data_IF_214364950427
#
_entry.id   IF_214364950427
#
_cell.length_a   1.000
_cell.length_b   1.000
_cell.length_c   1.000
_cell.angle_alpha   90.00
_cell.angle_beta   90.00
_cell.angle_gamma   90.00
#
_symmetry.space_group_name_H-M   'P 1'
#
loop_
_entity.id
_entity.type
_entity.pdbx_description
1 polymer ?
#
# COMPACT_ATOMS: atom_id res chain seq x y z
N UNK A 1 -47.89 2.35 -53.90
CA UNK A 1 -49.50 3.04 -53.83
C UNK A 1 -49.70 4.40 -54.02
N UNK A 2 -49.93 5.35 -54.55
CA UNK A 2 -50.86 5.84 -55.22
C UNK A 2 -51.91 6.83 -54.40
N UNK A 3 -51.74 8.01 -54.56
CA UNK A 3 -51.92 8.96 -55.97
C UNK A 3 -53.15 10.16 -55.11
N UNK A 4 -53.13 10.89 -55.27
CA UNK A 4 -53.66 11.95 -56.26
C UNK A 4 -54.04 13.29 -56.40
N UNK A 5 -53.45 13.96 -56.19
CA UNK A 5 -53.62 15.16 -57.78
C UNK A 5 -54.86 15.78 -57.55
N UNK A 6 -54.97 17.19 -57.95
CA UNK A 6 -55.09 17.87 -58.50
C UNK A 6 -56.11 18.93 -58.27
N UNK A 7 -56.04 20.12 -58.76
CA UNK A 7 -55.93 20.26 -59.90
C UNK A 7 -57.28 22.47 -59.88
N UNK A 8 -56.33 23.15 -59.87
CA UNK A 8 -56.58 24.49 -60.55
C UNK A 8 -58.08 24.95 -60.72
N UNK A 9 -58.35 26.22 -61.17
CA UNK A 9 -57.65 27.24 -61.90
C UNK A 9 -58.75 28.45 -61.84
N UNK A 10 -57.94 29.60 -62.45
CA UNK A 10 -58.54 30.71 -63.20
C UNK A 10 -59.91 31.65 -62.73
N UNK A 11 -59.69 32.98 -62.65
CA UNK A 11 -60.72 33.86 -62.99
C UNK A 11 -60.45 35.28 -62.64
N UNK A 12 -59.84 35.65 -63.81
CA UNK A 12 -59.10 37.17 -64.03
C UNK A 12 -61.14 37.82 -63.92
N UNK A 13 -61.06 38.81 -63.57
CA UNK A 13 -61.99 39.80 -63.70
C UNK A 13 -62.03 41.02 -62.97
N UNK A 14 -61.25 42.17 -63.40
CA UNK A 14 -61.80 43.36 -63.79
C UNK A 14 -62.69 43.86 -62.02
N UNK A 15 -62.49 45.21 -61.57
CA UNK A 15 -62.82 46.34 -61.57
C UNK A 15 -62.11 47.42 -60.70
N UNK A 16 -61.05 48.05 -61.72
CA UNK A 16 -60.80 49.61 -61.58
C UNK A 16 -62.25 50.51 -60.93
N UNK A 17 -62.60 50.67 -59.81
CA UNK A 17 -63.31 52.09 -59.52
C UNK A 17 -63.74 52.16 -58.33
N UNK A 18 -63.38 51.56 -57.11
CA UNK A 18 -63.55 51.45 -56.06
C UNK A 18 -62.15 52.03 -55.20
N UNK A 19 -61.27 52.55 -55.49
CA UNK A 19 -60.32 52.83 -55.17
C UNK A 19 -60.42 54.09 -53.90
N UNK A 20 -60.83 55.25 -54.27
CA UNK A 20 -61.45 56.47 -53.76
C UNK A 20 -61.97 56.73 -52.77
N UNK A 21 -63.31 55.77 -52.10
CA UNK A 21 -63.97 55.99 -51.24
C UNK A 21 -63.24 55.09 -50.22
N UNK A 22 -62.35 54.40 -50.31
CA UNK A 22 -61.72 53.49 -49.02
C UNK A 22 -60.57 54.29 -48.23
N UNK A 23 -60.27 55.44 -48.96
CA UNK A 23 -59.05 56.05 -48.16
C UNK A 23 -59.32 57.53 -47.41
N UNK A 24 -60.57 58.09 -47.76
CA UNK A 24 -60.94 58.87 -46.86
C UNK A 24 -61.71 58.25 -45.53
N UNK A 25 -62.50 56.97 -45.58
CA UNK A 25 -62.83 56.71 -44.50
C UNK A 25 -61.63 55.60 -43.28
N UNK A 26 -60.78 55.66 -44.15
CA UNK A 26 -59.64 54.85 -43.33
C UNK A 26 -58.59 56.10 -42.67
N UNK A 27 -58.54 57.39 -43.56
CA UNK A 27 -58.11 58.30 -42.70
C UNK A 27 -58.87 58.92 -41.48
N UNK A 28 -60.26 59.01 -41.43
CA UNK A 28 -61.27 59.03 -40.39
C UNK A 28 -60.66 58.27 -39.41
N UNK A 29 -61.06 56.91 -39.72
CA UNK A 29 -60.48 56.25 -38.42
C UNK A 29 -59.30 56.20 -37.54
N UNK A 30 -57.93 56.58 -38.80
CA UNK A 30 -56.82 56.52 -37.88
C UNK A 30 -57.05 57.96 -37.51
N UNK A 31 -57.65 59.15 -37.53
CA UNK A 31 -57.54 60.28 -36.82
C UNK A 31 -58.45 60.30 -35.63
N UNK A 32 -59.48 59.27 -35.62
CA UNK A 32 -60.57 58.56 -34.73
C UNK A 32 -59.53 57.79 -33.14
N UNK A 33 -58.84 57.40 -33.96
CA UNK A 33 -57.96 56.12 -32.99
C UNK A 33 -56.55 56.93 -32.25
N UNK A 34 -55.89 58.16 -33.49
CA UNK A 34 -55.08 58.83 -32.97
C UNK A 34 -55.86 59.82 -31.45
N UNK A 35 -56.50 60.72 -31.68
CA UNK A 35 -57.46 61.09 -30.61
C UNK A 35 -57.88 60.60 -29.16
N UNK A 36 -58.19 59.01 -29.32
CA UNK A 36 -58.76 57.70 -28.75
C UNK A 36 -57.12 57.40 -28.09
N UNK A 37 -55.58 57.51 -28.58
CA UNK A 37 -54.98 57.32 -28.05
C UNK A 37 -54.42 58.81 -27.14
N UNK A 38 -54.65 60.07 -27.63
CA UNK A 38 -54.25 60.87 -27.13
C UNK A 38 -55.00 61.45 -25.83
N UNK A 39 -56.42 60.99 -25.72
CA UNK A 39 -57.15 61.24 -24.66
C UNK A 39 -57.33 59.96 -23.46
N UNK A 40 -56.17 59.34 -23.71
CA UNK A 40 -55.87 57.94 -22.63
C UNK A 40 -53.98 58.52 -21.88
N UNK A 41 -53.87 59.26 -22.88
CA UNK A 41 -52.53 59.74 -21.75
C UNK A 41 -52.86 60.69 -21.17
N UNK A 42 -53.81 60.97 -20.07
CA UNK A 42 -53.44 61.99 -19.18
C UNK A 42 -52.24 61.64 -18.47
N UNK A 43 -50.89 62.32 -18.03
CA UNK A 43 -50.05 62.33 -17.29
C UNK A 43 -50.35 62.77 -16.22
N UNK A 44 -51.53 62.66 -15.39
CA UNK A 44 -51.59 62.76 -14.33
C UNK A 44 -51.60 61.86 -12.54
N UNK A 45 -51.55 60.70 -13.00
CA UNK A 45 -52.05 59.29 -11.78
C UNK A 45 -50.39 59.13 -11.78
N UNK A 46 -49.81 59.16 -10.54
CA UNK A 46 -48.43 58.71 -10.81
C UNK A 46 -49.18 57.30 -10.18
N UNK A 47 -48.42 56.79 -11.07
CA UNK A 47 -48.38 54.80 -10.92
C UNK A 47 -47.75 54.70 -9.62
N UNK A 48 -48.33 54.37 -8.64
CA UNK A 48 -47.91 53.61 -7.31
C UNK A 48 -47.38 52.39 -7.94
N UNK A 49 -45.67 52.77 -7.96
CA UNK A 49 -45.21 51.55 -8.07
C UNK A 49 -45.64 50.43 -6.94
N UNK A 50 -45.95 49.59 -7.44
CA UNK A 50 -46.37 47.92 -6.24
C UNK A 50 -45.21 47.93 -6.13
N UNK A 51 -44.88 47.96 -4.53
CA UNK A 51 -43.77 47.86 -3.70
C UNK A 51 -43.94 46.31 -3.44
N UNK A 52 -43.27 45.31 -4.82
CA UNK A 52 -43.32 43.72 -4.39
C UNK A 52 -42.75 43.86 -3.02
N UNK A 53 -43.96 43.37 -2.09
CA UNK A 53 -43.30 43.25 -0.87
C UNK A 53 -42.56 41.34 -1.20
N UNK A 54 -41.64 41.92 -1.16
CA UNK A 54 -40.91 40.37 -0.77
C UNK A 54 -40.74 39.72 0.16
N UNK A 55 -41.87 38.96 0.13
CA UNK A 55 -41.99 37.87 0.71
C UNK A 55 -41.20 36.94 2.04
N UNK A 56 -40.96 38.15 2.77
CA UNK A 56 -39.95 37.59 3.92
C UNK A 56 -40.08 36.23 4.39
N UNK A 57 -41.44 35.58 3.95
CA UNK A 57 -41.85 34.12 4.21
C UNK A 57 -40.80 33.18 3.51
N UNK A 58 -40.10 33.31 1.83
CA UNK A 58 -39.27 32.75 1.41
C UNK A 58 -38.33 33.00 1.88
N UNK A 59 -37.77 34.20 2.19
CA UNK A 59 -36.65 34.42 2.19
C UNK A 59 -36.16 33.65 4.42
N UNK A 60 -37.39 33.16 4.73
CA UNK A 60 -36.69 32.78 6.56
C UNK A 60 -37.21 31.02 6.04
N UNK A 61 -37.83 30.80 5.29
CA UNK A 61 -38.07 29.12 4.77
C UNK A 61 -36.22 28.84 4.06
N UNK A 62 -36.19 29.44 3.37
CA UNK A 62 -34.42 29.33 2.78
C UNK A 62 -33.30 29.76 3.72
N UNK A 63 -33.36 30.45 4.72
CA UNK A 63 -32.81 30.44 6.17
C UNK A 63 -32.63 29.06 6.86
N UNK A 64 -33.88 28.75 6.81
CA UNK A 64 -34.47 27.49 7.97
C UNK A 64 -33.77 26.24 6.98
N UNK A 65 -34.16 25.99 6.10
CA UNK A 65 -33.63 25.15 5.38
C UNK A 65 -31.69 25.23 5.07
N UNK A 66 -31.38 25.93 4.74
CA UNK A 66 -30.02 26.14 4.84
C UNK A 66 -29.38 25.77 5.71
N UNK A 67 -29.88 26.34 7.12
CA UNK A 67 -29.42 25.70 8.46
C UNK A 67 -29.53 24.39 8.75
N UNK A 68 -31.17 24.08 8.43
CA UNK A 68 -31.21 22.26 8.53
C UNK A 68 -30.04 21.88 8.33
N UNK A 69 -30.00 22.00 6.55
CA UNK A 69 -29.30 21.07 5.52
C UNK A 69 -27.49 20.95 6.05
N UNK A 70 -27.35 22.28 6.96
CA UNK A 70 -25.67 22.34 7.52
C UNK A 70 -25.69 21.48 8.45
N UNK A 71 -27.12 21.68 9.02
CA UNK A 71 -26.69 20.75 10.60
C UNK A 71 -26.40 19.51 10.29
N UNK A 72 -27.47 19.18 9.30
CA UNK A 72 -27.78 17.75 9.16
C UNK A 72 -26.35 17.34 8.32
N UNK A 73 -25.52 18.27 7.87
CA UNK A 73 -24.24 17.92 7.02
C UNK A 73 -22.91 17.90 8.34
N UNK A 74 -23.22 18.75 9.41
CA UNK A 74 -22.52 18.49 10.49
C UNK A 74 -22.63 17.10 11.43
N UNK A 75 -23.74 17.10 11.24
CA UNK A 75 -24.38 15.49 11.96
C UNK A 75 -23.72 14.55 11.45
N UNK A 76 -23.83 14.61 9.82
CA UNK A 76 -23.31 13.22 9.41
C UNK A 76 -21.53 13.37 8.91
N UNK A 77 -21.19 14.13 9.30
CA UNK A 77 -19.59 14.36 8.88
C UNK A 77 -19.04 14.43 10.91
N UNK A 78 -19.83 14.53 11.81
CA UNK A 78 -19.59 14.52 13.23
C UNK A 78 -19.85 13.18 13.84
N UNK A 79 -20.94 12.36 13.47
CA UNK A 79 -21.16 11.32 13.76
C UNK A 79 -20.49 9.86 12.97
N UNK A 80 -20.28 10.04 11.20
CA UNK A 80 -19.08 9.77 10.45
C UNK A 80 -17.41 9.66 11.42
N UNK A 81 -16.78 10.31 12.02
CA UNK A 81 -15.75 10.84 12.56
C UNK A 81 -15.95 9.86 14.00
N UNK A 82 -16.93 10.29 14.79
CA UNK A 82 -17.39 9.82 15.95
C UNK A 82 -17.67 7.97 15.81
N UNK A 83 -17.97 7.91 15.04
CA UNK A 83 -18.23 6.35 13.88
C UNK A 83 -16.86 5.74 13.84
N UNK A 84 -15.91 6.51 13.10
CA UNK A 84 -14.49 6.20 13.19
C UNK A 84 -13.44 6.29 13.98
N UNK A 85 -14.13 6.84 15.11
CA UNK A 85 -12.98 6.79 16.06
C UNK A 85 -13.64 5.46 17.28
N UNK A 86 -14.63 5.52 16.89
CA UNK A 86 -14.70 3.87 17.93
C UNK A 86 -14.63 2.45 16.94
N UNK A 87 -14.50 3.14 16.07
CA UNK A 87 -14.16 1.67 14.96
C UNK A 87 -12.78 1.72 15.24
N UNK A 88 -11.59 2.44 15.01
CA UNK A 88 -10.37 2.64 15.38
C UNK A 88 -10.02 1.90 17.22
N UNK A 89 -10.94 2.55 17.61
CA UNK A 89 -10.76 2.24 19.41
C UNK A 89 -10.86 0.22 19.61
N UNK A 90 -11.35 -0.29 18.58
CA UNK A 90 -11.24 -1.72 18.79
C UNK A 90 -10.12 -2.00 18.14
N UNK A 91 -9.43 -1.14 17.46
CA UNK A 91 -7.61 -1.88 16.84
C UNK A 91 -6.97 -2.35 18.16
N UNK A 92 -6.85 -3.40 18.62
CA UNK A 92 -5.47 -4.09 19.49
C UNK A 92 -4.29 -2.78 19.75
N UNK A 93 -3.82 -2.32 21.12
CA UNK A 93 -3.01 -1.49 21.22
C UNK A 93 -1.72 -2.29 22.06
N UNK A 94 -0.56 -1.86 21.75
CA UNK A 94 0.33 -2.11 22.77
C UNK A 94 1.20 -1.10 23.09
N UNK A 95 1.61 -0.54 23.88
CA UNK A 95 2.43 0.12 24.31
C UNK A 95 3.84 -0.23 23.94
N UNK A 96 4.48 0.57 23.00
CA UNK A 96 6.18 0.56 22.73
C UNK A 96 6.72 1.64 23.54
N UNK A 97 7.88 0.43 24.36
CA UNK A 97 9.08 1.28 25.07
C UNK A 97 10.35 2.13 23.83
N UNK A 98 10.42 3.17 24.39
CA UNK A 98 11.85 3.60 23.13
C UNK A 98 11.55 3.98 21.73
N UNK A 99 9.75 4.28 21.54
CA UNK A 99 9.40 5.00 20.43
C UNK A 99 9.51 6.60 20.26
N UNK A 100 10.13 7.20 19.36
CA UNK A 100 10.39 9.01 20.02
C UNK A 100 8.88 9.45 19.11
N UNK A 101 8.42 10.13 19.83
CA UNK A 101 8.03 11.24 19.32
C UNK A 101 7.60 11.78 17.82
N UNK A 102 6.66 11.61 17.25
CA UNK A 102 6.46 11.97 15.84
C UNK A 102 6.40 13.37 15.78
N UNK A 103 7.12 14.16 14.89
CA UNK A 103 7.23 15.73 14.94
C UNK A 103 6.20 15.51 13.38
N UNK A 104 5.41 16.86 13.29
CA UNK A 104 4.13 16.77 12.39
C UNK A 104 4.87 17.54 11.18
N UNK A 105 4.88 17.21 10.14
CA UNK A 105 6.17 17.43 9.22
C UNK A 105 7.28 16.89 8.86
N UNK A 106 7.57 16.92 9.63
CA UNK A 106 9.17 15.64 9.65
C UNK A 106 8.93 14.04 9.38
N UNK A 107 10.02 13.91 8.50
CA UNK A 107 9.87 12.20 8.40
C UNK A 107 10.06 11.49 9.12
N UNK A 108 9.48 10.43 9.79
CA UNK A 108 9.37 9.51 10.42
C UNK A 108 9.42 7.55 10.56
N UNK A 109 9.29 7.01 11.19
CA UNK A 109 9.75 5.65 10.67
C UNK A 109 8.29 4.72 11.35
N UNK A 110 8.19 3.92 10.50
CA UNK A 110 6.73 2.94 10.76
C UNK A 110 7.73 1.66 11.00
N UNK A 111 7.71 0.80 12.04
CA UNK A 111 8.13 -0.52 12.07
C UNK A 111 7.42 -1.57 11.88
N UNK A 112 6.84 -1.77 10.80
CA UNK A 112 6.23 -3.42 10.35
C UNK A 112 6.62 -4.55 10.98
N UNK A 113 5.81 -5.16 11.62
CA UNK A 113 6.57 -6.39 11.91
C UNK A 113 5.15 -7.44 11.67
N UNK A 114 5.67 -8.55 10.73
CA UNK A 114 4.86 -9.35 10.55
C UNK A 114 4.92 -10.77 11.49
N UNK A 115 4.04 -11.13 12.10
CA UNK A 115 3.63 -12.11 12.80
C UNK A 115 3.43 -13.66 12.16
N UNK A 116 4.14 -14.57 12.35
CA UNK A 116 4.13 -15.83 12.35
C UNK A 116 2.11 -15.86 12.91
N UNK A 117 2.07 -15.68 14.29
CA UNK A 117 0.50 -16.14 15.07
C UNK A 117 -0.18 -15.98 13.74
N UNK A 118 -1.21 -17.77 14.02
CA UNK A 118 -1.85 -18.21 13.44
C UNK A 118 -3.49 -18.03 14.43
N UNK A 119 -3.30 -17.23 15.46
CA UNK A 119 -4.62 -16.59 16.17
C UNK A 119 -5.76 -16.49 15.52
N UNK A 120 -6.71 -16.73 15.40
CA UNK A 120 -8.15 -16.56 14.82
C UNK A 120 -8.00 -16.96 13.60
N UNK A 121 -7.52 -17.85 13.08
CA UNK A 121 -7.51 -18.32 11.46
C UNK A 121 -8.37 -19.98 11.88
N UNK A 122 -9.50 -20.06 10.44
CA UNK A 122 -10.11 -21.02 11.41
C UNK A 122 -10.46 -22.04 9.73
N UNK A 123 -11.12 -23.39 9.84
CA UNK A 123 -11.36 -23.73 8.74
C UNK A 123 -10.32 -24.72 7.79
N UNK A 124 -10.35 -24.40 6.47
CA UNK A 124 -8.99 -24.75 5.59
C UNK A 124 -8.08 -23.71 5.32
N UNK A 125 -7.84 -22.31 5.85
CA UNK A 125 -7.10 -21.67 6.20
C UNK A 125 -6.27 -21.91 7.34
N UNK A 126 -6.49 -22.43 8.38
CA UNK A 126 -6.25 -22.85 10.18
C UNK A 126 -5.29 -24.32 9.53
N UNK A 127 -6.03 -24.87 9.19
CA UNK A 127 -5.51 -26.45 8.18
C UNK A 127 -4.16 -26.32 7.37
N UNK A 128 -4.25 -25.53 6.90
CA UNK A 128 -3.38 -25.40 5.27
C UNK A 128 -1.92 -24.42 6.05
N UNK A 129 -2.00 -23.98 7.05
CA UNK A 129 -0.64 -23.06 7.66
C UNK A 129 -0.50 -23.62 8.98
N UNK A 130 -1.02 -25.04 9.33
CA UNK A 130 -0.89 -25.69 10.69
C UNK A 130 -1.20 -25.19 11.83
N UNK A 131 -2.32 -24.33 11.70
CA UNK A 131 -2.77 -23.74 12.93
C UNK A 131 -3.68 -25.08 13.98
N UNK A 132 -3.90 -26.21 13.29
CA UNK A 132 -4.56 -26.75 14.16
C UNK A 132 -3.45 -27.85 15.10
N UNK A 133 -2.13 -27.72 15.07
CA UNK A 133 -1.39 -28.42 16.17
C UNK A 133 -1.03 -27.26 16.55
N UNK A 134 -0.77 -27.75 17.77
CA UNK A 134 -0.37 -26.77 19.16
C UNK A 134 1.01 -26.57 18.82
N UNK A 135 1.57 -26.77 18.03
CA UNK A 135 3.10 -27.19 17.58
C UNK A 135 4.13 -26.25 17.29
N UNK A 136 3.45 -24.85 17.27
CA UNK A 136 4.52 -23.80 17.55
C UNK A 136 4.39 -22.86 18.88
N UNK A 137 4.93 -23.34 19.85
CA UNK A 137 5.38 -22.33 20.87
C UNK A 137 5.96 -21.24 20.35
N UNK A 138 5.75 -20.07 20.50
CA UNK A 138 6.93 -19.24 20.73
C UNK A 138 5.89 -17.82 19.30
N UNK A 139 5.74 -16.35 19.25
CA UNK A 139 5.69 -15.45 17.83
C UNK A 139 7.00 -15.08 17.64
N UNK A 140 7.59 -15.40 16.58
CA UNK A 140 8.31 -15.24 15.60
C UNK A 140 7.97 -13.85 14.62
N UNK A 141 9.16 -12.94 14.45
CA UNK A 141 8.84 -11.98 12.82
C UNK A 141 9.69 -12.82 12.11
N UNK A 142 8.68 -13.13 11.18
CA UNK A 142 8.67 -13.58 9.69
C UNK A 142 9.43 -12.29 8.73
N UNK A 143 8.51 -11.53 9.17
CA UNK A 143 8.69 -10.09 8.23
C UNK A 143 9.09 -8.36 9.09
N UNK A 144 10.15 -7.96 9.04
CA UNK A 144 10.64 -6.73 10.11
C UNK A 144 10.69 -5.74 8.39
N UNK A 145 10.30 -5.07 8.52
CA UNK A 145 10.89 -4.00 7.47
C UNK A 145 10.15 -2.17 8.36
N UNK A 146 10.81 -1.44 7.47
CA UNK A 146 10.82 -0.07 8.27
C UNK A 146 10.30 0.71 7.00
N UNK A 147 9.15 1.36 7.55
CA UNK A 147 8.33 2.47 6.10
C UNK A 147 9.20 3.86 6.27
N UNK A 148 9.71 4.26 6.46
CA UNK A 148 10.26 6.00 5.93
C UNK A 148 9.44 6.44 5.27
N UNK A 149 8.51 7.15 6.16
CA UNK A 149 7.87 8.46 5.52
C UNK A 149 8.17 10.11 5.27
N UNK A 150 8.68 10.30 4.28
CA UNK A 150 8.80 12.10 3.78
C UNK A 150 7.48 12.84 3.75
N UNK A 151 6.64 13.09 4.55
CA UNK A 151 5.67 14.16 4.01
C UNK A 151 6.19 15.17 3.22
N UNK A 152 7.22 15.54 3.58
CA UNK A 152 7.79 17.47 3.07
C UNK A 152 8.18 16.45 1.29
N UNK A 153 8.70 15.94 1.12
CA UNK A 153 8.73 14.94 -0.34
C UNK A 153 8.25 14.27 -0.88
N UNK A 154 6.88 14.17 0.08
CA UNK A 154 6.06 12.89 -0.08
C UNK A 154 6.19 12.03 -0.86
N UNK A 155 7.78 11.25 -0.31
CA UNK A 155 8.10 10.11 -0.28
C UNK A 155 7.60 9.08 0.48
N UNK A 156 7.85 7.36 0.27
CA UNK A 156 7.92 6.23 1.18
C UNK A 156 8.81 5.71 0.57
N UNK A 157 9.85 4.93 1.39
CA UNK A 157 10.51 4.40 1.39
C UNK A 157 10.35 3.00 2.23
N UNK A 158 11.03 1.73 1.76
CA UNK A 158 10.77 0.51 3.04
C UNK A 158 12.48 -0.34 3.00
N UNK A 159 12.42 -0.01 3.90
CA UNK A 159 13.53 -1.29 4.30
C UNK A 159 13.30 -2.28 4.67
N UNK A 160 14.09 -3.47 4.43
CA UNK A 160 13.28 -4.99 4.70
C UNK A 160 14.66 -5.18 5.43
N UNK A 161 14.48 -5.28 6.54
CA UNK A 161 15.45 -6.73 7.21
C UNK A 161 15.12 -8.15 7.51
N UNK A 162 16.19 -8.60 6.71
CA UNK A 162 16.24 -10.10 6.75
C UNK A 162 16.11 -10.82 8.18
N UNK A 163 14.78 -11.98 8.19
CA UNK A 163 14.38 -12.31 9.51
C UNK A 163 16.00 -12.75 10.20
N UNK A 164 17.14 -13.66 9.51
CA UNK A 164 17.76 -13.76 10.46
C UNK A 164 19.30 -13.19 9.81
N UNK A 165 19.04 -11.76 9.88
CA UNK A 165 20.46 -11.13 10.13
C UNK A 165 20.29 -11.33 11.66
N UNK A 166 22.07 -11.16 12.39
CA UNK A 166 22.59 -11.27 13.01
C UNK A 166 22.46 -10.01 13.73
N UNK A 167 22.17 -9.39 14.88
CA UNK A 167 22.04 -8.62 15.63
C UNK A 167 22.60 -8.54 17.10
N UNK A 168 23.26 -7.59 18.12
CA UNK A 168 23.46 -7.82 19.20
C UNK A 168 21.67 -7.25 19.78
N UNK A 169 21.77 -8.72 21.20
CA UNK A 169 21.05 -8.78 21.90
C UNK A 169 21.17 -7.99 23.07
N UNK A 170 20.06 -7.21 23.28
CA UNK A 170 19.42 -5.83 24.78
C UNK A 170 19.06 -7.00 25.68
N UNK A 171 18.34 -8.34 25.35
CA UNK A 171 17.92 -8.58 26.16
C UNK A 171 18.39 -10.51 26.24
N UNK A 172 17.93 -11.32 27.94
CA UNK A 172 18.32 -12.42 27.54
C UNK A 172 19.19 -13.26 26.82
N UNK A 173 20.79 -12.53 26.71
CA UNK A 173 22.11 -13.01 26.42
C UNK A 173 22.20 -14.08 27.16
N UNK A 174 21.79 -14.68 28.76
CA UNK A 174 22.18 -15.74 29.12
C UNK A 174 21.54 -17.31 28.20
N UNK A 175 20.46 -16.74 27.76
CA UNK A 175 19.58 -17.71 27.01
C UNK A 175 20.10 -18.34 25.76
N UNK A 176 20.48 -17.15 25.08
CA UNK A 176 20.20 -17.01 23.17
C UNK A 176 21.67 -16.55 22.86
N UNK A 177 22.46 -16.11 23.91
CA UNK A 177 24.07 -15.39 23.70
C UNK A 177 23.96 -14.52 23.31
N UNK A 178 25.16 -13.44 23.53
CA UNK A 178 24.91 -11.95 22.95
C UNK A 178 24.58 -11.72 21.54
N UNK A 179 24.87 -12.09 20.80
CA UNK A 179 25.00 -12.29 19.20
C UNK A 179 23.70 -13.66 18.53
N UNK A 180 22.36 -13.44 18.31
CA UNK A 180 21.74 -13.75 17.56
C UNK A 180 20.72 -13.19 16.53
N UNK A 181 19.59 -14.48 15.81
CA UNK A 181 18.83 -13.25 14.37
C UNK A 181 18.15 -12.38 15.12
N UNK A 182 17.66 -11.39 13.91
CA UNK A 182 16.82 -10.48 14.87
C UNK A 182 15.27 -10.78 15.30
N UNK A 183 15.07 -12.10 14.72
CA UNK A 183 13.65 -12.45 15.06
C UNK A 183 13.73 -13.39 16.54
N UNK A 184 14.61 -13.67 16.93
CA UNK A 184 14.64 -14.00 18.40
C UNK A 184 13.98 -12.73 19.12
N UNK A 185 14.35 -11.84 18.92
CA UNK A 185 13.71 -10.67 19.69
C UNK A 185 12.41 -10.16 19.91
N UNK A 186 11.40 -10.59 18.88
CA UNK A 186 10.58 -10.44 18.72
C UNK A 186 9.15 -11.41 19.92
N UNK A 187 10.36 -12.35 20.25
CA UNK A 187 9.74 -13.42 21.55
C UNK A 187 9.22 -12.67 22.48
N UNK A 188 9.97 -11.58 23.03
CA UNK A 188 9.74 -10.24 23.94
C UNK A 188 9.11 -9.43 24.10
N UNK A 189 8.34 -9.46 23.03
CA UNK A 189 7.27 -8.63 22.25
C UNK A 189 8.22 -7.53 21.22
N UNK A 190 7.27 -6.46 20.69
CA UNK A 190 7.84 -5.13 19.95
C UNK A 190 8.32 -4.05 20.48
N UNK A 191 8.21 -3.82 21.61
CA UNK A 191 9.02 -3.33 22.21
C UNK A 191 10.46 -3.59 22.03
N UNK A 192 10.75 -4.71 22.87
CA UNK A 192 12.31 -5.12 22.43
C UNK A 192 13.00 -5.44 20.74
N UNK A 193 12.14 -5.69 20.16
CA UNK A 193 12.60 -5.04 18.48
C UNK A 193 12.97 -4.47 18.03
N UNK A 194 11.84 -3.21 18.22
CA UNK A 194 12.17 -1.83 18.12
C UNK A 194 13.65 -1.51 18.71
N UNK A 195 13.71 -1.37 19.73
CA UNK A 195 14.94 -0.63 20.67
C UNK A 195 16.04 -1.58 20.01
N UNK A 196 16.45 -3.01 19.69
CA UNK A 196 17.25 -3.77 19.55
C UNK A 196 17.58 -3.08 17.66
N UNK A 197 16.74 -2.77 16.75
CA UNK A 197 16.62 -1.86 15.81
C UNK A 197 17.60 -1.04 15.90
N UNK A 198 17.26 0.25 16.82
CA UNK A 198 17.41 1.57 17.11
C UNK A 198 18.94 1.22 17.47
N UNK A 199 19.29 0.19 18.41
CA UNK A 199 20.52 0.27 18.88
C UNK A 199 21.51 -0.66 18.12
N UNK A 200 21.10 -1.25 17.33
CA UNK A 200 22.34 -1.83 16.59
C UNK A 200 22.33 -1.16 15.46
N UNK A 201 20.92 -0.38 14.27
CA UNK A 201 20.80 0.31 12.99
C UNK A 201 21.61 1.62 13.18
N UNK A 202 20.78 1.94 14.48
CA UNK A 202 20.42 3.97 14.81
C UNK A 202 19.47 4.12 14.31
N UNK A 203 18.41 3.33 14.18
CA UNK A 203 17.15 4.02 12.85
C UNK A 203 16.04 3.74 14.26
N UNK A 204 15.54 5.17 14.27
CA UNK A 204 14.51 5.89 14.80
C UNK A 204 12.84 5.29 14.92
N UNK A 205 12.46 4.75 16.03
CA UNK A 205 10.94 3.85 15.71
C UNK A 205 10.21 4.70 16.04
N UNK A 206 9.36 5.43 15.17
CA UNK A 206 7.84 6.47 15.81
C UNK A 206 6.76 5.60 15.66
N UNK A 207 6.85 4.55 15.24
CA UNK A 207 5.41 3.73 15.09
C UNK A 207 5.51 2.29 15.08
N UNK A 208 5.07 1.34 15.41
CA UNK A 208 4.93 0.03 15.52
C UNK A 208 3.47 -0.76 14.83
N UNK A 209 3.51 -1.29 13.86
CA UNK A 209 2.68 -2.17 13.39
C UNK A 209 2.70 -3.55 13.22
N UNK A 210 1.86 -4.30 13.84
CA UNK A 210 2.17 -6.05 14.25
C UNK A 210 0.93 -6.29 13.25
N UNK A 211 1.39 -6.96 12.06
CA UNK A 211 0.52 -7.93 11.31
C UNK A 211 0.52 -9.15 11.48
N UNK A 212 -0.59 -9.62 12.03
CA UNK A 212 -0.67 -11.63 11.98
C UNK A 212 -0.87 -11.97 10.56
N UNK A 213 -1.33 -13.74 10.34
CA UNK A 213 -1.52 -13.83 8.95
C UNK A 213 -3.04 -13.80 8.94
N UNK A 214 -3.98 -13.38 10.23
CA UNK A 214 -5.66 -13.11 9.70
C UNK A 214 -5.76 -11.83 9.62
N UNK A 215 -4.55 -10.89 10.09
CA UNK A 215 -4.56 -9.38 9.40
C UNK A 215 -4.53 -9.29 8.40
N UNK A 216 -3.43 -10.26 7.60
CA UNK A 216 -3.06 -10.20 5.78
C UNK A 216 -4.36 -10.22 5.53
N UNK A 217 -5.12 -11.55 5.60
CA UNK A 217 -6.03 -11.88 5.02
C UNK A 217 -7.08 -11.30 4.95
N UNK A 218 -7.53 -10.52 6.07
CA UNK A 218 -8.64 -9.57 6.37
C UNK A 218 -8.31 -8.42 5.85
N UNK A 219 -7.18 -7.81 5.94
CA UNK A 219 -6.52 -6.78 4.84
C UNK A 219 -7.12 -7.09 3.54
N UNK A 220 -6.27 -7.95 2.78
CA UNK A 220 -6.73 -8.16 1.35
C UNK A 220 -8.27 -8.34 1.08
N UNK A 221 -8.84 -9.20 1.81
CA UNK A 221 -10.26 -9.39 2.06
C UNK A 221 -11.22 -8.22 2.09
N UNK A 222 -10.88 -6.88 2.70
CA UNK A 222 -11.60 -5.80 3.03
C UNK A 222 -11.37 -5.09 1.99
N UNK A 223 -10.41 -4.78 1.40
CA UNK A 223 -10.15 -4.14 -0.07
C UNK A 223 -10.60 -4.93 -1.39
N UNK A 224 -11.40 -5.84 -1.24
CA UNK A 224 -12.28 -6.67 -1.82
C UNK A 224 -10.91 -7.67 -3.23
N UNK A 225 -9.64 -8.17 -2.50
CA UNK A 225 -8.74 -8.32 -3.27
C UNK A 225 -7.65 -7.07 -3.65
N UNK A 226 -6.76 -7.72 -4.08
CA UNK A 226 -5.45 -6.75 -4.61
C UNK A 226 -5.09 -7.05 -6.29
N UNK A 227 -4.74 -6.28 -6.98
CA UNK A 227 -4.51 -7.01 -8.15
C UNK A 227 -2.90 -7.05 -8.49
N UNK A 228 -2.26 -8.38 -9.10
CA UNK A 228 -0.75 -8.76 -9.04
C UNK A 228 -0.86 -9.16 -10.80
N UNK A 229 -0.10 -9.02 -11.44
CA UNK A 229 0.37 -9.37 -13.03
C UNK A 229 1.06 -10.76 -12.45
N UNK A 230 1.30 -11.90 -12.91
CA UNK A 230 1.77 -12.73 -13.01
C UNK A 230 2.24 -13.18 -14.06
N UNK A 231 3.68 -12.95 -14.71
CA UNK A 231 3.85 -13.06 -16.06
C UNK A 231 3.91 -14.51 -16.52
N UNK A 232 3.94 -15.79 -15.76
CA UNK A 232 4.13 -16.89 -15.89
C UNK A 232 2.92 -17.54 -14.91
N UNK A 233 2.58 -18.89 -14.90
CA UNK A 233 1.49 -19.75 -14.20
C UNK A 233 2.82 -20.04 -12.82
N UNK A 234 1.76 -19.87 -11.64
CA UNK A 234 3.21 -19.89 -10.41
C UNK A 234 2.43 -20.89 -9.33
N UNK A 235 3.58 -21.64 -8.68
CA UNK A 235 3.02 -22.23 -7.71
C UNK A 235 4.05 -21.85 -6.38
N UNK A 236 3.41 -22.21 -5.16
CA UNK A 236 4.27 -22.77 -4.18
C UNK A 236 3.48 -23.88 -3.34
N UNK A 237 4.33 -24.95 -3.03
CA UNK A 237 3.31 -26.28 -2.36
C UNK A 237 3.45 -25.55 -0.77
N UNK A 238 4.55 -25.25 -0.29
CA UNK A 238 5.08 -24.86 0.93
C UNK A 238 4.15 -23.76 1.75
N UNK A 239 3.97 -22.83 0.85
CA UNK A 239 2.64 -21.66 0.76
C UNK A 239 1.53 -21.63 0.75
N UNK A 240 1.42 -22.60 -0.31
CA UNK A 240 -0.13 -22.82 -1.06
C UNK A 240 -0.84 -21.87 -1.65
N UNK A 241 0.35 -20.98 -2.33
CA UNK A 241 0.20 -20.15 -3.74
C UNK A 241 0.26 -20.95 -4.84
N UNK A 242 -1.03 -21.10 -5.74
CA UNK A 242 -1.73 -21.53 -6.55
C UNK A 242 -1.99 -20.77 -8.17
N UNK A 243 -1.17 -20.42 -8.98
CA UNK A 243 -1.79 -19.43 -9.71
C UNK A 243 -1.61 -20.22 -11.16
N UNK A 244 -2.64 -20.56 -11.81
CA UNK A 244 -2.85 -21.79 -12.56
C UNK A 244 -2.40 -20.94 -14.30
N UNK A 245 -2.89 -19.49 -14.29
CA UNK A 245 -2.94 -19.06 -15.35
C UNK A 245 -2.22 -17.64 -15.18
N UNK A 246 -0.92 -17.32 -16.30
CA UNK A 246 -0.61 -15.72 -16.21
C UNK A 246 -1.18 -14.82 -16.19
N UNK A 247 -0.79 -13.72 -16.20
CA UNK A 247 -1.74 -12.36 -16.53
C UNK A 247 -2.00 -11.17 -15.04
N UNK A 248 -2.84 -11.02 -15.20
CA UNK A 248 -3.13 -9.88 -14.29
C UNK A 248 -4.54 -10.37 -13.59
N UNK A 249 -4.00 -10.40 -11.75
CA UNK A 249 -4.90 -11.82 -11.05
C UNK A 249 -5.67 -10.69 -9.96
N UNK A 250 -6.57 -11.55 -9.46
CA UNK A 250 -7.18 -10.46 -8.44
C UNK A 250 -7.17 -11.72 -7.34
N UNK A 251 -6.17 -11.52 -6.52
CA UNK A 251 -5.33 -11.99 -5.26
C UNK A 251 -6.37 -11.75 -3.81
N UNK A 252 -6.65 -12.15 -3.35
CA UNK A 252 -7.40 -12.48 -2.43
C UNK A 252 -7.66 -13.54 -0.88
N UNK A 253 -7.74 -13.47 0.51
CA UNK A 253 -8.08 -14.12 1.25
C UNK A 253 -6.73 -15.05 1.51
N UNK A 254 -6.54 -16.69 1.05
CA UNK A 254 -5.61 -17.24 1.63
C UNK A 254 -4.56 -17.20 0.35
N UNK A 255 -4.94 -16.71 -0.82
CA UNK A 255 -3.73 -16.83 -1.61
C UNK A 255 -3.22 -15.41 -1.63
N UNK A 256 -3.67 -14.32 -0.72
CA UNK A 256 -3.04 -13.35 -1.03
C UNK A 256 -1.56 -13.64 0.49
N UNK A 257 -1.84 -14.57 1.42
CA UNK A 257 -1.07 -14.80 2.22
C UNK A 257 -0.01 -15.66 1.84
N UNK A 258 -0.38 -16.49 0.81
CA UNK A 258 0.17 -17.52 0.48
C UNK A 258 1.46 -16.67 -0.79
N UNK A 259 0.81 -15.55 -1.42
CA UNK A 259 1.87 -14.95 -2.02
C UNK A 259 2.92 -14.08 -0.88
N UNK A 260 2.44 -13.90 0.28
CA UNK A 260 3.20 -13.27 1.59
C UNK A 260 4.09 -14.23 2.18
N UNK A 261 4.07 -15.05 1.74
CA UNK A 261 4.53 -16.79 2.52
C UNK A 261 5.86 -17.19 1.38
N UNK A 262 5.41 -17.01 0.15
CA UNK A 262 6.30 -17.99 -0.48
C UNK A 262 7.82 -17.86 -0.81
N UNK A 263 8.42 -18.74 -0.49
CA UNK A 263 9.95 -19.26 -0.18
C UNK A 263 10.32 -20.18 -1.17
N UNK A 264 9.64 -21.14 -1.51
CA UNK A 264 9.70 -21.91 -2.67
C UNK A 264 9.20 -21.83 -3.91
N UNK A 265 8.98 -20.34 -4.12
CA UNK A 265 8.65 -19.94 -5.46
C UNK A 265 8.82 -21.45 -6.68
N UNK A 266 7.99 -20.93 -7.57
CA UNK A 266 8.12 -21.39 -9.21
C UNK A 266 7.06 -21.13 -10.13
N UNK A 267 7.23 -21.17 -11.24
CA UNK A 267 6.99 -20.59 -12.61
C UNK A 267 6.96 -21.38 -13.45
N UNK A 268 6.45 -21.68 -14.14
CA UNK A 268 6.16 -22.60 -15.43
C UNK A 268 6.89 -21.19 -16.66
N UNK A 269 7.68 -22.11 -17.80
CA UNK A 269 8.22 -21.59 -18.73
C UNK A 269 8.87 -22.10 -19.70
N UNK A 270 8.62 -22.27 -20.76
CA UNK A 270 9.10 -22.97 -21.98
C UNK A 270 9.24 -24.85 -21.62
N UNK A 271 8.11 -25.40 -21.01
CA UNK A 271 7.24 -26.29 -21.11
C UNK A 271 7.93 -27.20 -19.44
N UNK A 272 8.61 -26.16 -18.24
CA UNK A 272 9.49 -27.09 -17.59
C UNK A 272 8.97 -25.73 -16.26
N UNK A 273 8.79 -26.22 -15.01
CA UNK A 273 8.92 -25.16 -13.75
C UNK A 273 10.04 -25.32 -13.35
N UNK A 274 10.53 -23.72 -13.30
CA UNK A 274 11.59 -23.46 -12.77
C UNK A 274 11.52 -22.84 -10.72
N UNK A 275 12.39 -22.93 -10.68
CA UNK A 275 12.56 -22.67 -9.15
C UNK A 275 13.38 -21.17 -9.03
N UNK A 276 12.66 -20.31 -7.64
CA UNK A 276 13.67 -19.17 -7.31
C UNK A 276 14.45 -19.68 -6.45
N UNK A 277 15.91 -19.86 -6.62
CA UNK A 277 16.82 -19.98 -5.38
C UNK A 277 16.71 -18.67 -4.29
N UNK A 278 16.06 -17.78 -4.75
CA UNK A 278 17.07 -16.94 -3.85
C UNK A 278 15.92 -16.62 -2.43
N UNK A 279 14.81 -17.81 -2.51
CA UNK A 279 14.39 -18.04 -1.02
C UNK A 279 13.79 -16.71 -0.11
N UNK A 280 13.93 -16.49 1.44
CA UNK A 280 13.29 -15.05 1.55
C UNK A 280 14.15 -13.88 1.19
N UNK A 281 14.88 -13.60 0.23
CA UNK A 281 15.00 -12.50 -0.72
C UNK A 281 14.00 -12.16 -1.96
N UNK A 282 13.27 -13.46 -2.73
CA UNK A 282 12.37 -13.31 -3.18
C UNK A 282 10.41 -13.22 -2.20
N UNK A 283 10.97 -13.71 -1.05
CA UNK A 283 9.57 -13.46 -0.30
C UNK A 283 9.15 -11.58 0.18
N UNK A 284 10.83 -11.26 0.30
CA UNK A 284 10.50 -10.24 0.80
C UNK A 284 10.28 -9.09 -0.53
N UNK A 285 10.66 -9.19 -1.43
CA UNK A 285 10.40 -8.56 -3.07
C UNK A 285 8.71 -9.04 -3.56
N UNK A 286 8.10 -10.70 -3.44
CA UNK A 286 6.90 -10.25 -3.30
C UNK A 286 6.42 -9.67 -2.37
N UNK A 287 6.65 -9.55 -1.35
CA UNK A 287 5.66 -8.58 -0.44
C UNK A 287 5.79 -7.61 -0.72
N UNK A 288 6.67 -7.14 -0.84
CA UNK A 288 6.91 -5.63 -1.23
C UNK A 288 5.80 -5.26 -2.24
N UNK A 289 5.71 -5.99 -3.43
CA UNK A 289 5.18 -5.90 -4.80
C UNK A 289 3.69 -5.71 -3.81
N UNK A 290 3.14 -6.75 -3.18
CA UNK A 290 1.97 -7.02 -2.23
C UNK A 290 1.32 -5.68 -1.69
N UNK A 291 2.12 -5.30 -0.88
CA UNK A 291 1.90 -3.83 -0.35
C UNK A 291 1.53 -3.11 -1.24
N UNK A 292 2.29 -3.02 -2.32
CA UNK A 292 2.46 -1.68 -3.49
C UNK A 292 1.00 -1.90 -3.96
N UNK A 293 0.80 -3.11 -4.02
CA UNK A 293 -0.98 -3.39 -4.92
C UNK A 293 -2.35 -3.32 -4.18
N UNK A 294 -1.81 -3.73 -2.55
CA UNK A 294 -2.91 -3.02 -1.51
C UNK A 294 -2.70 -1.52 -1.20
N UNK A 295 -1.75 -0.41 -1.79
CA UNK A 295 -1.71 0.54 -1.22
C UNK A 295 -2.69 1.28 -2.78
N UNK A 296 -2.24 0.57 -3.77
CA UNK A 296 -2.95 0.98 -5.07
C UNK A 296 -4.55 0.68 -4.74
N UNK A 297 -4.68 -0.21 -3.94
CA UNK A 297 -6.37 -0.89 -3.93
C UNK A 297 -6.62 0.24 -3.17
N UNK A 298 -6.14 0.54 -1.71
CA UNK A 298 -6.51 1.33 -0.96
C UNK A 298 -7.19 2.96 -1.46
N UNK A 299 -6.07 3.25 -1.84
CA UNK A 299 -6.49 4.62 -3.15
C UNK A 299 -8.02 4.08 -3.56
N UNK A 300 -8.30 3.70 -4.51
CA UNK A 300 -9.69 3.68 -5.49
C UNK A 300 -10.70 3.30 -4.20
N UNK A 301 -10.54 3.17 -2.99
CA UNK A 301 -11.79 2.66 -1.41
C UNK A 301 -12.95 4.01 -1.69
N UNK A 302 -13.48 4.60 -2.23
CA UNK A 302 -14.17 5.88 -2.23
C UNK A 302 -15.55 5.68 -1.42
N UNK A 303 -16.27 4.26 -1.61
CA UNK A 303 -17.56 3.52 -1.24
C UNK A 303 -17.15 3.70 0.81
N UNK A 304 -18.26 4.21 1.23
CA UNK A 304 -18.05 4.18 2.44
C UNK A 304 -18.52 3.01 2.90
N UNK A 305 -19.29 1.71 2.39
CA UNK A 305 -19.52 0.52 2.96
C UNK A 305 -17.88 -0.39 3.04
N UNK A 306 -17.33 -0.30 1.81
CA UNK A 306 -16.10 -0.64 1.69
C UNK A 306 -14.90 -0.41 2.99
N UNK A 307 -15.04 1.05 3.17
CA UNK A 307 -14.53 1.50 4.24
C UNK A 307 -14.68 1.10 5.61
N UNK A 308 -16.08 1.02 5.93
CA UNK A 308 -16.35 0.16 6.85
C UNK A 308 -16.48 -1.16 7.40
N UNK A 309 -16.42 -2.11 5.64
CA UNK A 309 -15.94 -3.05 5.79
C UNK A 309 -14.48 -3.66 6.24
N UNK A 310 -13.27 -2.70 5.59
CA UNK A 310 -12.32 -2.73 6.01
C UNK A 310 -11.91 -2.16 7.78
N UNK A 311 -12.47 -1.39 8.11
CA UNK A 311 -12.05 -0.86 9.32
C UNK A 311 -13.03 -1.84 10.63
N UNK A 312 -13.72 -2.73 10.36
CA UNK A 312 -14.91 -3.43 10.98
C UNK A 312 -13.54 -4.88 10.92
N UNK A 313 -12.94 -5.05 9.78
CA UNK A 313 -12.10 -6.48 9.99
C UNK A 313 -10.53 -6.21 10.28
N UNK A 314 -10.04 -5.09 10.13
CA UNK A 314 -8.69 -4.76 10.69
C UNK A 314 -8.27 -4.92 12.12
N UNK A 315 -9.20 -5.36 12.98
CA UNK A 315 -9.03 -5.53 14.61
C UNK A 315 -8.91 -6.72 14.85
N UNK A 316 -8.96 -7.82 13.69
CA UNK A 316 -8.85 -9.28 13.95
C UNK A 316 -7.55 -9.47 13.56
N UNK A 317 -6.78 -9.15 13.70
CA UNK A 317 -4.72 -9.59 13.57
C UNK A 317 -4.11 -8.42 13.05
N UNK A 318 -4.37 -6.58 13.20
CA UNK A 318 -3.13 -6.01 13.45
C UNK A 318 -3.66 -5.02 14.46
N UNK A 319 -2.46 -5.15 15.29
CA UNK A 319 -2.47 -4.20 16.50
C UNK A 319 -1.49 -3.16 16.20
N UNK A 320 -1.84 -2.32 16.68
CA UNK A 320 -0.75 -0.89 16.94
C UNK A 320 -0.28 -0.15 17.92
N UNK A 321 0.59 0.66 17.83
CA UNK A 321 0.63 1.11 19.29
C UNK A 321 0.12 1.98 19.23
N UNK A 322 0.24 2.60 20.94
CA UNK A 322 -0.53 3.35 21.40
C UNK A 322 -0.21 4.76 21.51
N UNK A 323 0.74 5.37 20.80
CA UNK A 323 0.73 6.34 20.13
C UNK A 323 0.00 6.69 19.06
N UNK A 324 -0.21 5.72 18.42
CA UNK A 324 -0.84 5.80 16.69
C UNK A 324 -2.40 5.99 17.06
N UNK A 325 -2.27 7.27 16.23
CA UNK A 325 -3.58 8.16 16.39
C UNK A 325 -5.05 8.07 15.01
N UNK A 326 -5.96 7.63 14.77
CA UNK A 326 -6.94 8.50 13.86
C UNK A 326 -6.66 9.48 13.15
N UNK A 327 -6.27 10.79 13.73
CA UNK A 327 -6.21 11.60 13.39
C UNK A 327 -4.91 11.34 12.70
N UNK A 328 -3.68 10.88 12.98
CA UNK A 328 -2.66 10.59 12.00
C UNK A 328 -2.54 10.03 10.96
N UNK A 329 -3.98 8.74 11.22
CA UNK A 329 -3.74 8.18 9.94
C UNK A 329 -4.52 8.66 8.95
N UNK A 330 -5.40 9.49 9.22
CA UNK A 330 -6.34 10.69 8.29
C UNK A 330 -5.28 11.74 7.69
N UNK A 331 -4.09 12.16 8.73
CA UNK A 331 -3.63 13.27 8.05
C UNK A 331 -2.69 12.44 6.82
N UNK A 332 -2.17 11.24 7.24
CA UNK A 332 -1.33 10.25 6.21
C UNK A 332 -2.77 9.95 4.92
N UNK A 333 -3.73 9.68 5.01
CA UNK A 333 -4.28 9.14 3.79
C UNK A 333 -4.34 10.76 3.00
N UNK A 334 -5.01 11.71 3.72
CA UNK A 334 -5.50 13.10 3.06
C UNK A 334 -3.73 13.36 2.42
N UNK A 335 -2.06 13.09 3.11
CA UNK A 335 -1.14 13.98 2.66
C UNK A 335 -0.84 12.73 1.12
N UNK A 336 -0.98 11.82 1.41
CA UNK A 336 -0.71 10.60 0.47
C UNK A 336 -1.39 10.32 -0.77
N UNK A 337 -3.00 10.72 -0.63
CA UNK A 337 -3.74 9.99 -1.84
C UNK A 337 -3.70 10.42 -3.07
N UNK A 338 -2.89 11.05 -3.40
CA UNK A 338 -2.07 11.08 -4.71
C UNK A 338 -1.14 10.72 -4.96
N UNK A 339 -0.64 10.25 -3.51
CA UNK A 339 0.96 9.05 -4.14
C UNK A 339 0.58 7.96 -4.64
N UNK A 340 1.66 7.81 -6.13
CA UNK A 340 1.80 6.82 -6.87
C UNK A 340 2.80 5.55 -6.30
N UNK A 341 1.76 4.13 -5.57
CA UNK A 341 3.04 3.39 -5.51
C UNK A 341 3.97 2.98 -6.13
N UNK A 342 3.67 3.01 -7.72
CA UNK A 342 5.28 2.70 -8.10
C UNK A 342 6.60 3.42 -7.95
N UNK A 343 6.41 4.50 -6.97
CA UNK A 343 7.48 5.53 -6.97
C UNK A 343 7.89 5.28 -5.45
N UNK A 344 7.42 4.50 -4.43
CA UNK A 344 7.47 3.81 -3.16
C UNK A 344 8.90 3.23 -3.88
N UNK A 345 9.70 3.07 -3.33
CA UNK A 345 11.28 2.58 -3.13
C UNK A 345 11.55 1.55 -2.15
N UNK A 346 12.10 0.50 -2.32
CA UNK A 346 12.33 -0.69 -1.63
C UNK A 346 13.51 -1.35 -1.67
N UNK A 347 14.06 -1.25 -0.38
CA UNK A 347 15.32 -1.89 -0.37
C UNK A 347 15.66 -2.94 0.46
N UNK A 348 16.39 -3.89 0.68
CA UNK A 348 17.13 -4.77 1.34
C UNK A 348 17.95 -4.61 1.93
N UNK A 349 18.37 -4.92 3.62
CA UNK A 349 19.79 -4.75 3.91
C UNK A 349 20.36 -5.42 3.51
N UNK A 350 22.02 -4.92 2.69
CA UNK A 350 22.63 -5.48 2.19
C UNK A 350 23.20 -6.30 3.52
N UNK A 351 23.27 -7.87 3.29
CA UNK A 351 23.76 -8.90 4.02
C UNK A 351 24.70 -9.64 3.06
N UNK A 352 25.87 -10.44 3.96
CA UNK A 352 26.99 -11.34 3.79
C UNK A 352 25.97 -13.07 4.36
N UNK A 353 26.17 -14.05 3.95
CA UNK A 353 25.27 -15.00 4.57
C UNK A 353 26.55 -15.76 4.97
N UNK A 354 26.56 -16.75 6.29
CA UNK A 354 27.55 -17.16 7.05
C UNK A 354 27.12 -18.61 7.33
N UNK A 355 27.50 -19.54 8.09
CA UNK A 355 26.99 -20.55 8.64
C UNK A 355 28.11 -20.95 10.46
N UNK A 356 26.80 -20.02 11.34
CA UNK A 356 27.70 -20.38 13.07
C UNK A 356 27.24 -21.08 14.14
N UNK A 357 27.89 -22.03 14.01
CA UNK A 357 28.56 -23.37 15.10
C UNK A 357 26.55 -24.17 15.45
N UNK A 358 26.14 -23.93 16.23
CA UNK A 358 24.48 -24.01 16.50
C UNK A 358 23.87 -23.46 16.17
N UNK A 359 24.03 -22.37 15.73
CA UNK A 359 22.60 -21.04 14.74
C UNK A 359 22.56 -21.70 13.59
N UNK A 360 23.51 -22.72 12.64
CA UNK A 360 23.23 -22.43 11.48
C UNK A 360 23.09 -21.45 10.44
N UNK A 361 22.50 -20.97 9.52
CA UNK A 361 22.61 -20.28 8.18
C UNK A 361 22.52 -18.89 8.89
N UNK A 362 22.66 -17.88 8.70
CA UNK A 362 22.77 -16.90 9.66
C UNK A 362 23.36 -15.51 8.39
N UNK A 363 22.48 -14.41 8.76
CA UNK A 363 23.24 -13.54 7.76
C UNK A 363 23.66 -11.81 8.80
N UNK A 364 24.50 -11.70 8.36
CA UNK A 364 25.67 -10.65 8.76
C UNK A 364 25.07 -9.16 7.74
N UNK A 365 25.37 -7.92 8.53
CA UNK A 365 25.24 -6.81 7.50
C UNK A 365 26.95 -6.34 7.32
N UNK A 366 26.23 -6.52 5.81
CA UNK A 366 27.47 -6.19 4.84
C UNK A 366 28.12 -4.82 5.02
N UNK A 367 28.88 -4.62 5.64
CA UNK A 367 29.48 -3.37 5.62
C UNK A 367 30.99 -2.66 4.87
N UNK A 368 30.95 -1.76 4.12
CA UNK A 368 30.18 -0.56 4.64
C UNK A 368 28.63 -0.29 3.79
N UNK A 369 28.34 -1.63 2.89
CA UNK A 369 27.71 -1.10 1.48
C UNK A 369 25.98 -0.79 2.71
N UNK A 370 26.05 -1.90 4.06
CA UNK A 370 24.82 -1.48 4.87
C UNK A 370 24.52 -0.03 6.01
N UNK A 371 25.37 0.70 6.12
CA UNK A 371 25.65 1.82 6.72
C UNK A 371 25.09 3.00 5.73
N UNK A 372 25.73 2.61 4.10
CA UNK A 372 25.65 3.53 3.40
C UNK A 372 24.23 4.07 2.87
N UNK A 373 23.69 2.72 2.83
CA UNK A 373 22.48 2.40 2.79
C UNK A 373 20.99 3.05 3.24
N UNK A 374 21.71 2.87 4.74
CA UNK A 374 21.00 3.58 5.74
C UNK A 374 21.11 4.68 6.14
N UNK A 375 22.09 5.32 5.91
CA UNK A 375 22.50 6.86 5.26
C UNK A 375 21.53 7.70 4.65
N UNK A 376 21.70 7.04 3.16
CA UNK A 376 20.93 7.21 2.23
C UNK A 376 19.64 7.13 2.35
N UNK A 377 18.64 6.74 2.86
CA UNK A 377 17.49 6.38 3.25
C UNK A 377 17.32 7.18 4.41
N UNK A 378 17.97 7.50 5.54
CA UNK A 378 17.22 7.98 6.45
C UNK A 378 18.61 9.26 6.78
N UNK A 379 19.23 9.73 6.32
CA UNK A 379 19.82 10.91 6.51
C UNK A 379 20.15 11.33 7.93
N UNK A 380 20.00 12.98 8.33
CA UNK A 380 20.26 13.39 9.31
C UNK A 380 19.02 12.57 10.66
N UNK A 381 18.22 11.75 10.07
CA UNK A 381 17.63 11.25 11.08
C UNK A 381 18.03 10.03 11.97
N UNK A 382 18.81 9.44 11.00
CA UNK A 382 19.94 8.26 12.10
C UNK A 382 20.43 8.81 12.90
N UNK A 383 20.37 7.83 14.19
CA UNK A 383 21.36 7.56 15.31
C UNK A 383 22.81 7.09 15.48
N UNK A 384 23.38 7.03 15.93
CA UNK A 384 24.85 6.46 16.30
C UNK A 384 24.15 4.74 17.12
N UNK A 385 24.66 4.38 16.60
CA UNK A 385 24.11 2.68 16.97
C UNK A 385 25.10 2.64 18.18
N UNK A 386 24.14 2.55 19.28
CA UNK A 386 24.97 2.01 20.50
C UNK A 386 25.54 0.46 21.33
N UNK A 387 24.76 -0.06 20.54
CA UNK A 387 25.18 -2.14 20.19
C UNK A 387 25.05 -2.20 18.49
N UNK A 388 26.32 -2.02 18.11
CA UNK A 388 26.24 -2.41 16.65
C UNK A 388 25.93 -3.77 16.49
N UNK A 389 25.53 -4.28 14.76
CA UNK A 389 25.48 -5.56 14.57
C UNK A 389 27.10 -6.04 15.07
N UNK A 390 27.35 -7.44 15.13
CA UNK A 390 28.54 -8.24 15.09
C UNK A 390 29.23 -8.12 13.61
N UNK A 391 30.22 -7.68 13.32
CA UNK A 391 30.97 -8.12 11.87
C UNK A 391 31.14 -9.39 11.71
N UNK A 392 30.88 -9.69 10.51
CA UNK A 392 30.95 -11.08 9.57
C UNK A 392 32.52 -12.00 10.65
N UNK A 393 33.58 -11.27 9.96
CA UNK A 393 35.46 -11.07 10.29
C UNK A 393 35.56 -11.37 11.67
N UNK A 394 34.20 -11.08 12.73
CA UNK A 394 34.68 -11.20 14.17
C UNK A 394 34.29 -12.22 14.59
N UNK A 395 33.91 -13.23 13.96
CA UNK A 395 32.80 -14.33 14.25
C UNK A 395 33.25 -15.96 13.96
N UNK A 396 34.48 -16.16 12.92
CA UNK A 396 35.33 -17.01 12.73
C UNK A 396 36.50 -17.04 13.51
N UNK A 397 36.29 -18.06 14.22
CA UNK A 397 37.13 -18.97 14.98
C UNK A 397 38.20 -19.64 13.85
N UNK A 398 39.54 -19.06 13.69
CA UNK A 398 40.35 -19.73 12.71
C UNK A 398 40.46 -20.80 12.91
N UNK A 399 40.33 -21.30 11.94
CA UNK A 399 40.20 -23.42 12.05
C UNK A 399 41.44 -23.68 12.58
N UNK A 400 41.86 -24.49 13.85
CA UNK A 400 43.35 -24.93 14.58
C UNK A 400 44.03 -25.39 12.99
N UNK A 401 45.35 -24.33 12.99
CA UNK A 401 45.91 -24.66 12.20
C UNK A 401 46.20 -26.09 12.36
N UNK A 402 45.84 -27.28 12.12
CA UNK A 402 47.20 -28.08 11.95
C UNK A 402 48.01 -28.21 11.07
N UNK A 403 49.15 -28.28 11.48
CA UNK A 403 50.31 -28.48 11.36
C UNK A 403 50.52 -29.97 10.69
N UNK A 404 50.25 -29.58 9.08
CA UNK A 404 50.22 -30.87 8.08
C UNK A 404 51.74 -31.50 8.12
N UNK A 405 52.41 -31.70 9.04
CA UNK A 405 54.05 -32.32 8.72
C UNK A 405 53.85 -33.32 6.98
N UNK A 406 54.46 -32.41 6.36
CA UNK A 406 54.78 -32.48 4.87
C UNK A 406 55.89 -33.80 4.68
N UNK A 407 55.37 -34.49 5.03
CA UNK A 407 56.17 -36.33 4.85
C UNK A 407 56.23 -35.97 2.87
N UNK A 408 57.21 -35.79 2.52
CA UNK A 408 57.79 -35.70 0.94
C UNK A 408 58.57 -37.18 0.97
N UNK A 409 57.53 -37.51 0.07
CA UNK A 409 58.01 -39.03 -0.45
C UNK A 409 57.37 -38.37 -2.27
N UNK A 410 58.74 -38.49 -2.66
CA UNK A 410 58.93 -38.97 -4.07
C UNK A 410 58.69 -39.55 -4.87
N UNK A 411 58.05 -40.01 -5.40
CA UNK A 411 57.96 -40.82 -7.06
C UNK A 411 57.71 -40.14 -8.04
N UNK A 412 58.32 -40.54 -8.83
CA UNK A 412 58.47 -40.01 -10.21
C UNK A 412 57.40 -40.25 -11.48
N UNK A 413 57.21 -39.40 -12.22
CA UNK A 413 56.51 -40.10 -13.93
C UNK A 413 55.68 -40.77 -13.84
N UNK A 414 54.58 -40.52 -14.77
CA UNK A 414 54.94 -40.49 -16.16
C UNK A 414 52.82 -40.05 -16.82
N UNK A 415 52.91 -38.86 -17.80
CA UNK A 415 52.28 -38.86 -18.78
C UNK A 415 51.14 -39.84 -18.73
N UNK A 416 50.06 -38.59 -19.11
CA UNK A 416 49.31 -38.95 -20.26
C UNK A 416 47.83 -38.31 -20.50
N UNK A 417 47.44 -36.97 -20.69
CA UNK A 417 45.91 -36.77 -21.60
C UNK A 417 44.84 -37.60 -21.17
N UNK A 418 43.90 -36.57 -20.93
CA UNK A 418 42.46 -36.24 -21.44
C UNK A 418 41.78 -34.91 -20.96
N UNK A 419 41.63 -34.06 -20.93
CA UNK A 419 40.66 -33.30 -20.72
C UNK A 419 39.39 -33.39 -20.64
N UNK A 420 38.22 -33.69 -19.66
CA UNK A 420 37.00 -33.46 -19.49
C UNK A 420 36.41 -32.70 -18.79
N UNK A 421 36.44 -31.43 -19.98
CA UNK A 421 35.73 -30.12 -18.95
C UNK A 421 34.48 -30.79 -18.14
N UNK A 422 34.44 -31.07 -16.70
CA UNK A 422 33.14 -30.76 -15.97
C UNK A 422 32.62 -29.65 -15.74
N UNK A 423 31.82 -28.95 -16.51
CA UNK A 423 31.29 -27.61 -16.36
C UNK A 423 30.63 -28.01 -14.92
N UNK A 424 31.12 -27.05 -13.26
CA UNK A 424 30.57 -27.08 -12.44
C UNK A 424 29.98 -25.85 -12.58
N UNK A 425 28.65 -26.18 -12.84
CA UNK A 425 27.46 -24.87 -12.70
C UNK A 425 27.53 -23.97 -11.13
N UNK A 426 28.30 -23.42 -10.66
CA UNK A 426 28.14 -22.80 -9.47
C UNK A 426 27.30 -21.99 -10.04
N UNK A 427 25.88 -21.56 -9.39
CA UNK A 427 24.84 -21.17 -8.79
C UNK A 427 25.64 -19.66 -8.01
N UNK A 428 26.07 -18.60 -8.51
CA UNK A 428 26.35 -17.30 -7.50
C UNK A 428 24.81 -16.82 -7.20
N UNK A 429 24.85 -16.94 -5.77
CA UNK A 429 23.81 -16.34 -5.38
C UNK A 429 24.20 -14.89 -5.90
N UNK A 430 23.06 -14.41 -6.66
CA UNK A 430 22.88 -12.88 -7.05
C UNK A 430 23.16 -11.88 -5.95
N UNK A 431 23.94 -11.52 -5.83
CA UNK A 431 24.30 -10.40 -4.56
C UNK A 431 23.64 -8.93 -5.72
N UNK A 432 22.55 -8.69 -5.06
CA UNK A 432 21.71 -7.53 -5.58
C UNK A 432 22.50 -6.77 -5.08
N UNK A 433 23.57 -5.73 -5.97
CA UNK A 433 24.46 -4.42 -5.84
C UNK A 433 23.40 -3.33 -5.06
N UNK A 434 24.01 -2.71 -4.09
CA UNK A 434 22.89 -1.68 -2.78
C UNK A 434 22.78 -0.53 -4.21
N UNK A 435 23.46 -0.01 -5.14
CA UNK A 435 23.64 1.14 -5.94
C UNK A 435 22.49 1.12 -6.58
N UNK A 436 21.09 0.30 -6.77
CA UNK A 436 20.05 0.49 -7.99
C UNK A 436 18.53 0.48 -7.01
N UNK A 437 17.75 1.38 -6.90
CA UNK A 437 17.15 1.79 -5.62
C UNK A 437 15.58 1.15 -6.50
N UNK A 438 15.48 1.07 -7.66
CA UNK A 438 14.53 -0.08 -8.54
C UNK A 438 15.22 -1.10 -9.11
N UNK A 439 15.77 -2.22 -7.77
CA UNK A 439 15.91 -3.56 -8.10
C UNK A 439 14.78 -3.77 -9.02
N UNK A 440 15.25 -4.09 -10.49
CA UNK A 440 14.06 -4.61 -11.36
C UNK A 440 13.43 -6.22 -10.98
N UNK A 441 12.30 -5.64 -10.21
CA UNK A 441 11.62 -7.10 -9.97
C UNK A 441 12.54 -8.33 -11.08
N UNK A 442 12.43 -10.01 -10.35
CA UNK A 442 12.99 -10.75 -11.38
C UNK A 442 11.64 -10.93 -11.96
N UNK A 443 11.97 -11.14 -13.79
CA UNK A 443 10.96 -11.08 -14.57
C UNK A 443 10.01 -11.99 -14.52
N UNK A 444 10.34 -13.09 -13.63
CA UNK A 444 8.84 -14.23 -12.98
C UNK A 444 8.31 -13.59 -12.19
N UNK A 445 8.31 -12.88 -11.22
CA UNK A 445 7.64 -12.44 -9.83
C UNK A 445 6.76 -11.63 -10.28
N UNK A 446 5.70 -11.42 -9.47
CA UNK A 446 4.13 -10.57 -9.47
C UNK A 446 4.67 -9.21 -9.45
N UNK A 447 3.98 -8.75 -10.57
CA UNK A 447 4.16 -6.67 -9.92
C UNK A 447 2.80 -6.42 -10.02
N UNK A 448 2.52 -5.73 -9.30
CA UNK A 448 1.23 -4.51 -9.08
C UNK A 448 0.21 -4.22 -10.76
N UNK A 449 -1.06 -4.45 -11.08
CA UNK A 449 -1.59 -4.28 -12.04
C UNK A 449 -2.73 -3.79 -12.00
N UNK A 450 -3.37 -3.11 -13.13
CA UNK A 450 -5.14 -3.06 -12.89
C UNK A 450 -5.66 -3.62 -13.75
N UNK A 451 -6.67 -4.52 -13.25
CA UNK A 451 -7.96 -4.85 -14.56
C UNK A 451 -7.97 -4.08 -15.64
#
# INVERSE_FOLDING_TARGET
>A
MADGRHNASRGRGNRRSEATKGTLANEERLRALGQAVEHRANPSRPVRAAKVRRSHRGRRIAIISSVVVLALLIALVGGGYLYAQWRFSQIPKVNVVGELPQLSGRPFNILEIGSDSRAGLTGTVARQTGASTNSVAGQRSDVVKIMHVDPAAGTITILSIPRDTMVTLLANQALFGKFNRINVNYGNGPSLLAQTITANFGIPINHVIQVSFAGLINAAVALGGVYLDFPYPAKDAYSGLNIPHPGCQLITGFQALAVARSRHYQWFQNGVWNYDGTSDFGRIDRQNAFLRAMISRAKSLYNPLTINSFLSKIPQGITLDSGFSLNELIAFAVKFHSFNPSNMLTYTLPTVPATVGLLGDVLFAQQPEAQQLLVNIFGSSLLTPTNPPPNAQLQTPLPPVVATTTTTTTIASTSSTRATATKTTTAGAATKSPSNPTAVMPYFDPVPCTP
#
